data_IF_647133547867
#
_entry.id   IF_647133547867
#
_cell.length_a   1.000
_cell.length_b   1.000
_cell.length_c   1.000
_cell.angle_alpha   90.00
_cell.angle_beta   90.00
_cell.angle_gamma   90.00
#
_symmetry.space_group_name_H-M   'P 1'
#
loop_
_entity.id
_entity.type
_entity.pdbx_description
1 polymer ?
#
# COMPACT_ATOMS: atom_id res chain seq x y z
N UNK A 1 2.42 67.31 -23.40
CA UNK A 1 1.58 66.96 -24.07
C UNK A 1 2.68 65.75 -24.86
N UNK A 2 2.47 64.25 -24.75
CA UNK A 2 2.92 63.33 -25.71
C UNK A 2 2.55 61.83 -25.16
N UNK A 3 1.33 62.13 -25.27
CA UNK A 3 0.23 60.30 -25.30
C UNK A 3 1.60 59.44 -25.90
N UNK A 4 1.49 57.99 -24.92
CA UNK A 4 2.08 56.79 -25.91
C UNK A 4 1.72 55.54 -24.76
N UNK A 5 0.40 55.38 -25.61
CA UNK A 5 -0.29 53.89 -24.67
C UNK A 5 0.46 52.33 -25.31
N UNK A 6 0.18 51.80 -24.58
CA UNK A 6 0.13 50.01 -24.79
C UNK A 6 1.08 49.00 -25.52
N UNK A 7 2.05 48.50 -24.24
CA UNK A 7 1.36 46.97 -24.77
C UNK A 7 1.69 46.22 -23.23
N UNK A 8 0.88 45.84 -22.90
CA UNK A 8 0.62 44.29 -21.87
C UNK A 8 1.57 43.27 -22.38
N UNK A 9 2.65 42.83 -21.25
CA UNK A 9 3.46 41.78 -21.80
C UNK A 9 2.51 40.45 -20.74
N UNK A 10 1.33 39.40 -21.65
CA UNK A 10 0.99 38.73 -20.81
C UNK A 10 1.97 37.60 -20.60
N UNK A 11 2.17 36.74 -19.06
CA UNK A 11 3.20 35.78 -19.02
C UNK A 11 3.04 35.03 -19.60
N UNK A 12 3.97 34.50 -20.64
CA UNK A 12 4.22 33.40 -20.93
C UNK A 12 3.83 32.14 -20.46
N UNK A 13 2.95 31.24 -20.55
CA UNK A 13 2.69 29.96 -20.06
C UNK A 13 3.48 29.06 -20.42
N UNK A 14 4.40 28.63 -19.64
CA UNK A 14 5.46 27.60 -19.89
C UNK A 14 4.62 26.36 -20.00
N UNK A 15 4.76 25.60 -21.66
CA UNK A 15 4.17 24.25 -22.03
C UNK A 15 4.75 23.22 -20.81
N UNK A 16 4.10 22.79 -19.66
CA UNK A 16 4.43 21.79 -19.41
C UNK A 16 4.63 20.80 -20.37
N UNK A 17 5.89 20.16 -20.91
CA UNK A 17 6.68 19.04 -21.24
C UNK A 17 5.55 17.76 -20.90
N UNK A 18 4.51 17.09 -21.92
CA UNK A 18 3.99 16.13 -21.81
C UNK A 18 5.09 15.10 -21.98
N UNK A 19 4.72 14.29 -21.22
CA UNK A 19 5.98 13.10 -21.38
C UNK A 19 6.21 12.31 -22.56
N UNK A 20 7.35 12.11 -23.30
CA UNK A 20 6.89 11.42 -24.85
C UNK A 20 6.86 10.42 -25.06
N UNK A 21 5.85 9.57 -25.67
CA UNK A 21 5.18 8.36 -25.67
C UNK A 21 6.61 7.02 -25.16
N UNK A 22 7.59 7.62 -25.67
CA UNK A 22 8.76 6.37 -25.47
C UNK A 22 8.84 6.72 -24.07
N UNK A 23 9.23 7.51 -22.90
CA UNK A 23 9.38 7.72 -21.42
C UNK A 23 8.38 6.77 -20.77
N UNK A 24 6.98 7.15 -21.55
CA UNK A 24 6.10 6.58 -21.11
C UNK A 24 6.16 4.34 -21.04
N UNK A 25 6.99 4.27 -22.34
CA UNK A 25 6.88 3.28 -22.79
C UNK A 25 7.79 2.22 -22.12
N UNK A 26 9.36 3.28 -21.53
CA UNK A 26 10.59 2.80 -20.66
C UNK A 26 9.92 2.71 -19.55
N UNK A 27 9.00 3.26 -19.21
CA UNK A 27 8.52 3.42 -17.51
C UNK A 27 7.95 2.19 -17.52
N UNK A 28 7.12 1.61 -18.33
CA UNK A 28 6.42 0.30 -18.68
C UNK A 28 6.87 -0.64 -19.09
N UNK A 29 7.89 -0.87 -19.32
CA UNK A 29 8.77 -1.87 -19.46
C UNK A 29 9.59 -2.12 -18.16
N UNK A 30 10.16 -1.07 -17.48
CA UNK A 30 11.02 -1.30 -16.33
C UNK A 30 10.14 -1.76 -15.24
N UNK A 31 9.05 -1.29 -14.91
CA UNK A 31 7.38 -1.72 -14.18
C UNK A 31 7.50 -3.41 -14.49
N UNK A 32 7.01 -3.62 -15.64
CA UNK A 32 6.83 -5.18 -16.05
C UNK A 32 8.15 -6.05 -16.09
N UNK A 33 9.47 -5.52 -16.05
CA UNK A 33 10.33 -6.17 -15.97
C UNK A 33 10.61 -6.44 -14.19
N UNK A 34 10.65 -5.40 -13.59
CA UNK A 34 10.12 -5.63 -12.11
C UNK A 34 9.85 -6.54 -11.77
N UNK A 35 8.37 -6.53 -12.19
CA UNK A 35 6.62 -7.02 -11.59
C UNK A 35 7.33 -8.71 -12.14
N UNK A 36 8.42 -9.49 -13.18
CA UNK A 36 8.49 -10.28 -13.51
C UNK A 36 9.85 -11.40 -12.63
N UNK A 37 10.79 -10.25 -12.27
CA UNK A 37 11.52 -10.53 -11.25
C UNK A 37 10.89 -11.10 -10.08
N UNK A 38 10.49 -10.27 -9.55
CA UNK A 38 10.00 -10.45 -8.07
C UNK A 38 8.32 -11.32 -7.80
N UNK A 39 7.70 -11.50 -9.07
CA UNK A 39 6.49 -12.46 -8.72
C UNK A 39 7.81 -13.85 -8.85
N UNK A 40 8.59 -14.26 -9.53
CA UNK A 40 9.38 -15.33 -10.02
C UNK A 40 9.67 -15.93 -8.59
N UNK A 41 10.70 -14.94 -7.92
CA UNK A 41 10.77 -14.84 -6.33
C UNK A 41 9.94 -15.17 -5.30
N UNK A 42 9.14 -14.68 -5.18
CA UNK A 42 7.30 -14.89 -4.22
C UNK A 42 6.73 -15.93 -4.80
N UNK A 43 6.52 -16.65 -6.04
CA UNK A 43 5.97 -18.33 -6.07
C UNK A 43 6.99 -19.17 -5.69
N UNK A 44 8.18 -19.14 -5.31
CA UNK A 44 9.21 -20.21 -4.44
C UNK A 44 9.02 -20.37 -2.98
N UNK A 45 8.65 -18.98 -2.48
CA UNK A 45 7.92 -18.97 -0.98
C UNK A 45 7.20 -18.81 -0.53
N UNK A 46 6.02 -18.98 -1.06
CA UNK A 46 4.99 -19.12 -0.99
C UNK A 46 4.27 -20.79 -0.55
N UNK A 47 4.24 -20.94 0.85
CA UNK A 47 3.29 -22.11 0.65
C UNK A 47 1.70 -22.40 0.92
N UNK A 48 0.91 -23.05 0.01
CA UNK A 48 -0.40 -23.33 0.61
C UNK A 48 -0.95 -23.53 2.07
N UNK A 49 0.29 -24.50 2.47
CA UNK A 49 0.15 -24.83 4.15
C UNK A 49 -0.17 -23.76 5.17
N UNK A 50 1.09 -22.57 4.58
CA UNK A 50 0.92 -21.34 5.63
C UNK A 50 -0.18 -20.81 5.95
N UNK A 51 -0.60 -20.23 5.08
CA UNK A 51 -2.10 -19.60 4.50
C UNK A 51 -3.07 -20.27 4.75
N UNK A 52 -3.18 -22.11 5.27
CA UNK A 52 -4.52 -22.85 5.31
C UNK A 52 -4.01 -22.35 7.47
N UNK A 53 -2.81 -23.03 7.69
CA UNK A 53 -2.49 -22.54 9.22
C UNK A 53 -2.89 -21.58 9.89
N UNK A 54 -2.87 -20.46 8.87
CA UNK A 54 -2.97 -18.90 9.68
C UNK A 54 -4.74 -18.92 9.38
N UNK A 55 -5.25 -19.17 8.76
CA UNK A 55 -6.75 -19.60 8.31
C UNK A 55 -7.55 -19.96 9.24
N UNK A 56 -6.95 -21.13 9.64
CA UNK A 56 -7.70 -22.16 11.10
C UNK A 56 -7.46 -21.05 12.45
N UNK A 57 -6.01 -20.84 12.07
CA UNK A 57 -6.16 -19.69 13.65
C UNK A 57 -7.11 -18.80 13.46
N UNK A 58 -7.22 -18.08 12.38
CA UNK A 58 -8.46 -16.85 12.77
C UNK A 58 -9.39 -17.30 12.70
N UNK A 59 -9.99 -18.36 12.26
CA UNK A 59 -11.17 -19.37 12.79
C UNK A 59 -11.74 -19.02 14.41
N UNK A 60 -10.48 -19.32 15.15
CA UNK A 60 -10.29 -19.68 16.72
C UNK A 60 -10.65 -18.32 17.35
N UNK A 61 -9.60 -17.16 16.92
CA UNK A 61 -9.44 -16.05 17.10
C UNK A 61 -8.34 -15.40 16.19
N UNK A 62 -8.62 -14.16 16.04
CA UNK A 62 -7.87 -13.35 15.20
C UNK A 62 -6.90 -12.86 15.26
N UNK A 63 -6.91 -12.81 16.95
CA UNK A 63 -5.90 -12.44 17.96
C UNK A 63 -4.94 -13.37 18.04
N UNK A 64 -5.10 -15.19 17.66
CA UNK A 64 -4.26 -15.97 17.85
C UNK A 64 -3.68 -16.07 16.83
N UNK A 65 -3.64 -15.91 15.45
CA UNK A 65 -3.33 -15.62 13.82
C UNK A 65 -2.52 -14.92 13.92
N UNK A 66 -1.83 -13.84 14.81
CA UNK A 66 -0.88 -12.59 14.70
C UNK A 66 0.92 -13.29 14.73
N UNK A 67 1.32 -12.91 13.29
CA UNK A 67 2.47 -13.29 13.21
C UNK A 67 3.68 -11.94 13.76
N UNK A 68 5.03 -13.39 14.11
CA UNK A 68 5.91 -12.00 14.62
C UNK A 68 6.69 -11.69 13.34
N UNK A 69 7.03 -10.90 12.83
CA UNK A 69 7.64 -10.87 11.72
C UNK A 69 8.77 -10.30 11.98
N UNK A 70 10.01 -10.74 11.24
CA UNK A 70 11.37 -10.67 11.86
C UNK A 70 11.68 -9.77 10.58
N UNK A 71 12.65 -8.41 11.38
CA UNK A 71 13.69 -8.17 10.32
C UNK A 71 14.12 -8.74 9.12
N UNK A 72 14.01 -8.60 8.13
CA UNK A 72 14.85 -9.43 6.76
C UNK A 72 16.44 -9.00 7.21
N UNK A 73 17.51 -10.06 6.15
CA UNK A 73 18.79 -9.37 5.76
C UNK A 73 18.75 -8.89 4.14
N UNK A 74 19.24 -7.98 3.95
CA UNK A 74 19.38 -7.39 2.56
C UNK A 74 18.71 -8.42 1.45
N UNK A 75 17.78 -8.67 0.73
CA UNK A 75 17.16 -9.09 -0.07
C UNK A 75 18.22 -7.68 -1.17
N UNK A 76 18.50 -7.65 -2.69
CA UNK A 76 18.50 -6.77 -3.85
C UNK A 76 17.34 -6.59 -3.96
N UNK A 77 16.75 -5.72 -3.33
CA UNK A 77 15.48 -5.02 -3.49
C UNK A 77 15.45 -3.71 -4.25
N UNK A 78 16.93 -3.70 -5.06
CA UNK A 78 17.68 -2.49 -5.45
C UNK A 78 16.59 -1.97 -7.18
N UNK A 79 15.37 -2.78 -7.64
CA UNK A 79 14.18 -2.12 -8.13
C UNK A 79 12.79 -2.43 -7.75
N UNK A 80 12.76 -2.63 -6.84
CA UNK A 80 11.55 -2.54 -6.40
C UNK A 80 10.25 -1.21 -5.65
N UNK A 81 9.80 -1.01 -7.41
CA UNK A 81 9.30 0.51 -7.38
C UNK A 81 7.77 0.45 -6.94
N UNK A 82 7.03 1.76 -6.45
CA UNK A 82 6.07 1.75 -5.62
C UNK A 82 4.93 0.84 -6.36
N UNK A 83 4.83 1.00 -7.77
CA UNK A 83 3.53 -0.09 -8.83
C UNK A 83 3.48 -1.63 -8.31
N UNK A 84 5.03 -2.07 -8.12
CA UNK A 84 5.81 -3.23 -8.01
C UNK A 84 5.07 -3.51 -6.68
N UNK A 85 5.43 -3.01 -5.32
CA UNK A 85 4.77 -3.01 -4.35
C UNK A 85 3.62 -2.81 -4.24
N UNK A 86 2.46 -2.49 -4.99
CA UNK A 86 1.34 -2.39 -4.77
C UNK A 86 0.89 -3.77 -5.70
N UNK A 87 1.24 -4.34 -6.27
CA UNK A 87 1.16 -5.46 -7.05
C UNK A 87 0.92 -6.48 -6.39
N UNK A 88 2.26 -6.34 -5.46
CA UNK A 88 2.44 -7.43 -4.42
C UNK A 88 1.57 -7.86 -3.44
N UNK A 89 1.17 -6.42 -2.86
CA UNK A 89 0.28 -6.34 -1.81
C UNK A 89 -1.18 -6.72 -2.03
N UNK A 90 -1.55 -6.45 -3.20
CA UNK A 90 -2.73 -7.21 -3.72
C UNK A 90 -2.94 -8.30 -4.53
N UNK A 91 -1.57 -8.67 -4.90
CA UNK A 91 -2.18 -10.10 -5.49
C UNK A 91 -1.49 -11.07 -4.03
N UNK A 92 -1.25 -10.71 -3.00
CA UNK A 92 -1.28 -11.58 -1.50
C UNK A 92 -2.81 -11.44 -1.17
N UNK A 93 -3.01 -10.16 -1.02
CA UNK A 93 -4.61 -9.54 -0.49
C UNK A 93 -5.56 -10.18 -1.01
N UNK A 94 -5.69 -10.10 -2.39
CA UNK A 94 -6.22 -10.81 -2.86
C UNK A 94 -7.12 -12.65 -2.53
N UNK A 95 -5.64 -13.06 -3.07
CA UNK A 95 -5.48 -14.39 -2.64
C UNK A 95 -5.95 -14.59 -0.95
N UNK A 96 -5.66 -14.24 -0.22
CA UNK A 96 -6.02 -14.30 1.25
C UNK A 96 -7.32 -13.96 1.47
N UNK A 97 -7.97 -12.74 0.90
CA UNK A 97 -9.47 -12.35 0.91
C UNK A 97 -10.24 -13.58 0.39
N UNK A 98 -9.77 -14.06 -0.69
CA UNK A 98 -10.86 -15.01 -1.24
C UNK A 98 -10.47 -16.66 -0.67
N UNK A 99 -9.54 -16.94 -0.32
CA UNK A 99 -9.53 -18.55 0.95
C UNK A 99 -10.34 -18.03 2.11
N UNK A 100 -9.82 -16.40 3.04
CA UNK A 100 -10.91 -16.35 4.31
C UNK A 100 -12.42 -16.38 3.61
N UNK A 101 -13.16 -15.90 2.71
CA UNK A 101 -14.19 -15.73 2.32
C UNK A 101 -15.11 -16.83 1.70
N UNK A 102 -14.46 -18.25 1.52
CA UNK A 102 -14.80 -19.18 1.28
C UNK A 102 -14.96 -20.07 2.26
N UNK A 103 -14.63 -19.73 3.93
CA UNK A 103 -15.16 -20.78 4.91
C UNK A 103 -15.88 -19.58 6.18
N UNK A 104 -15.71 -18.25 5.91
CA UNK A 104 -16.42 -17.19 6.67
C UNK A 104 -17.78 -16.71 5.77
N UNK A 105 -19.23 -16.45 6.59
CA UNK A 105 -19.78 -16.07 6.75
C UNK A 105 -19.74 -14.53 6.44
N UNK A 106 -18.48 -13.91 7.04
CA UNK A 106 -18.06 -12.41 7.16
C UNK A 106 -17.29 -12.37 5.86
N UNK A 107 -17.46 -11.58 5.20
CA UNK A 107 -16.85 -11.23 3.73
C UNK A 107 -16.07 -9.94 3.82
N UNK A 108 -14.33 -9.98 3.13
CA UNK A 108 -13.34 -9.43 2.77
C UNK A 108 -13.19 -8.94 1.51
N UNK A 109 -13.69 -7.62 0.91
CA UNK A 109 -13.76 -7.39 -0.79
C UNK A 109 -12.47 -6.66 -0.46
N UNK A 110 -11.48 -7.03 -1.96
CA UNK A 110 -10.44 -6.44 -2.33
C UNK A 110 -10.58 -5.96 -3.48
N UNK A 111 -10.33 -4.20 -3.39
CA UNK A 111 -9.92 -3.49 -4.72
C UNK A 111 -8.61 -2.99 -4.80
N UNK A 112 -8.29 -3.61 -6.35
CA UNK A 112 -6.81 -3.47 -6.66
C UNK A 112 -6.90 -1.75 -7.01
N UNK A 113 -6.17 -1.39 -7.06
CA UNK A 113 -5.84 0.21 -7.83
C UNK A 113 -6.04 0.25 -9.16
N UNK A 114 -6.58 0.68 -9.89
CA UNK A 114 -6.81 0.92 -11.13
C UNK A 114 -5.42 1.28 -12.07
N UNK A 115 -4.64 2.02 -11.47
CA UNK A 115 -3.18 2.24 -11.33
C UNK A 115 -3.44 4.29 -11.37
N UNK A 116 -2.64 4.55 -11.83
CA UNK A 116 -2.15 5.82 -11.63
C UNK A 116 -2.90 6.82 -11.61
N UNK A 117 -3.48 8.15 -10.38
CA UNK A 117 -4.22 8.83 -10.31
C UNK A 117 -3.38 10.19 -9.89
N UNK A 118 -3.80 11.45 -10.47
CA UNK A 118 -2.92 12.23 -10.61
C UNK A 118 -3.93 13.18 -9.49
N UNK A 119 -3.55 14.11 -8.60
CA UNK A 119 -3.81 15.03 -7.75
C UNK A 119 -3.32 16.35 -7.77
N UNK A 120 -3.71 17.68 -7.64
CA UNK A 120 -2.96 19.07 -8.01
C UNK A 120 -3.39 19.39 -6.32
N UNK A 121 -2.23 19.47 -6.04
CA UNK A 121 -2.11 20.88 -4.59
C UNK A 121 -2.26 21.83 -5.43
N UNK A 122 -3.16 22.59 -4.61
CA UNK A 122 -3.62 23.92 -5.06
C UNK A 122 -2.81 24.93 -4.28
N UNK A 123 -2.21 24.67 -2.91
CA UNK A 123 -1.85 25.79 -1.79
C UNK A 123 -0.39 25.50 -2.94
N UNK A 124 0.53 24.06 -3.12
CA UNK A 124 2.18 23.96 -3.39
C UNK A 124 1.81 23.96 -4.91
N UNK A 125 1.13 24.29 -5.76
CA UNK A 125 0.74 23.91 -7.18
C UNK A 125 1.90 22.58 -7.63
N UNK A 126 1.67 21.72 -6.96
CA UNK A 126 2.60 20.28 -7.30
C UNK A 126 1.02 19.36 -7.63
N UNK A 127 1.65 19.23 -8.79
CA UNK A 127 0.91 17.63 -9.44
C UNK A 127 1.66 16.48 -8.50
N UNK A 128 1.04 15.45 -8.09
CA UNK A 128 1.53 14.30 -7.79
C UNK A 128 0.26 13.28 -8.11
N UNK A 129 1.78 12.10 -8.16
CA UNK A 129 0.50 10.66 -8.71
C UNK A 129 0.35 9.94 -7.58
N UNK A 130 -0.33 9.28 -7.15
CA UNK A 130 -0.54 8.18 -6.03
C UNK A 130 -1.42 6.92 -6.67
N UNK A 131 -1.40 6.03 -6.55
CA UNK A 131 -2.12 4.71 -6.46
C UNK A 131 -3.48 4.37 -5.43
N UNK A 132 -4.66 3.88 -5.43
CA UNK A 132 -5.35 4.03 -4.24
C UNK A 132 -6.33 2.38 -4.68
N UNK A 133 -6.02 1.78 -3.85
CA UNK A 133 -7.04 0.61 -3.58
C UNK A 133 -7.57 0.46 -2.20
N UNK A 134 -8.12 -0.88 -1.53
CA UNK A 134 -8.64 -1.07 -0.31
C UNK A 134 -9.08 -2.48 -0.35
N UNK A 135 -8.86 -2.88 0.83
CA UNK A 135 -9.91 -4.10 1.39
C UNK A 135 -11.24 -3.18 2.40
N UNK A 136 -12.36 -3.58 2.08
CA UNK A 136 -13.52 -3.28 2.55
C UNK A 136 -14.75 -4.43 3.33
N UNK A 137 -15.01 -4.81 4.41
CA UNK A 137 -16.00 -4.85 5.28
C UNK A 137 -17.18 -4.47 5.36
N UNK A 138 -18.17 -4.76 5.85
CA UNK A 138 -19.34 -3.87 5.88
C UNK A 138 -19.63 -2.60 6.87
N UNK A 139 -18.35 -2.85 7.72
CA UNK A 139 -18.48 -1.26 8.81
C UNK A 139 -16.47 -1.21 8.36
N UNK A 140 -15.75 -1.70 8.11
CA UNK A 140 -14.59 -1.03 8.16
C UNK A 140 -13.96 -1.06 6.54
N UNK A 141 -12.87 -0.46 5.94
CA UNK A 141 -12.30 -0.38 5.28
C UNK A 141 -10.78 -0.12 5.23
N UNK A 142 -10.32 -0.63 4.73
CA UNK A 142 -8.35 -0.82 4.77
C UNK A 142 -8.00 -0.21 3.39
N UNK A 143 -7.88 1.53 3.61
CA UNK A 143 -7.02 2.05 2.49
C UNK A 143 -5.71 1.94 2.18
N UNK A 144 -5.41 1.32 1.21
CA UNK A 144 -4.10 1.53 0.59
C UNK A 144 -3.85 3.01 -0.29
N UNK A 145 -2.90 3.91 0.21
CA UNK A 145 -2.92 5.07 -0.51
C UNK A 145 -0.94 5.36 -1.12
N UNK A 146 -0.88 5.40 -1.70
CA UNK A 146 0.44 4.91 -2.38
C UNK A 146 1.01 5.88 -3.04
N UNK A 147 2.14 6.48 -2.66
CA UNK A 147 2.91 7.90 -3.83
C UNK A 147 4.37 7.26 -4.13
N UNK A 148 4.89 8.12 -4.87
CA UNK A 148 6.65 7.34 -5.19
C UNK A 148 7.18 7.47 -4.18
N UNK A 149 7.03 8.30 -3.09
CA UNK A 149 8.17 7.32 -1.82
C UNK A 149 7.53 6.72 -0.54
N UNK A 150 6.26 6.94 -0.63
CA UNK A 150 5.59 6.25 0.49
C UNK A 150 3.76 5.20 0.30
N UNK A 151 4.01 4.03 0.78
CA UNK A 151 2.60 3.64 1.29
C UNK A 151 2.25 3.77 2.41
N UNK A 152 1.00 4.70 2.57
CA UNK A 152 0.42 4.51 3.93
C UNK A 152 -1.19 3.97 3.63
N UNK A 153 -1.12 3.17 4.61
CA UNK A 153 -2.32 2.32 5.01
C UNK A 153 -3.27 3.01 6.52
N UNK A 154 -4.61 2.87 6.07
CA UNK A 154 -5.74 3.35 6.93
C UNK A 154 -6.59 2.61 7.57
N UNK A 155 -7.05 2.48 8.10
CA UNK A 155 -8.61 1.91 8.61
C UNK A 155 -9.36 2.67 9.31
N UNK A 156 -10.50 3.11 7.81
CA UNK A 156 -11.52 3.67 8.24
C UNK A 156 -12.69 2.92 8.37
N UNK A 157 -13.95 3.82 8.89
CA UNK A 157 -15.30 3.25 8.77
C UNK A 157 -15.73 3.07 7.36
N UNK A 158 -16.10 2.57 6.56
CA UNK A 158 -16.62 2.09 5.08
C UNK A 158 -17.25 3.41 4.58
N UNK A 159 -17.98 3.60 5.63
CA UNK A 159 -19.01 5.23 4.82
C UNK A 159 -17.93 6.48 4.75
N UNK A 160 -16.76 6.42 5.09
CA UNK A 160 -16.14 7.41 5.00
C UNK A 160 -15.04 7.23 3.45
N UNK A 161 -15.14 6.00 2.87
CA UNK A 161 -14.12 5.43 1.71
C UNK A 161 -14.18 6.40 0.64
N UNK A 162 -15.87 6.71 0.45
CA UNK A 162 -15.70 7.24 -1.30
C UNK A 162 -15.43 8.86 -0.77
N UNK A 163 -15.57 9.18 -0.30
CA UNK A 163 -14.96 10.54 0.30
C UNK A 163 -13.49 10.60 1.21
N UNK A 164 -12.64 9.61 1.12
CA UNK A 164 -11.38 9.65 1.87
C UNK A 164 -10.55 10.42 1.24
N UNK A 165 -9.67 11.30 1.71
CA UNK A 165 -8.59 11.59 1.37
C UNK A 165 -7.40 11.90 2.92
N UNK A 166 -6.50 11.75 2.34
CA UNK A 166 -5.75 11.39 3.33
C UNK A 166 -4.78 12.83 4.09
N UNK A 167 -4.67 13.37 3.25
CA UNK A 167 -4.66 15.01 3.63
C UNK A 167 -5.39 16.37 4.81
N UNK A 168 -6.92 15.62 4.08
CA UNK A 168 -7.98 16.22 5.30
C UNK A 168 -8.62 14.82 5.87
N UNK A 169 -8.09 13.71 6.57
CA UNK A 169 -8.56 12.74 6.72
C UNK A 169 -8.33 12.73 8.47
N UNK A 170 -9.55 12.78 9.50
CA UNK A 170 -9.17 12.65 10.58
C UNK A 170 -9.04 11.36 11.68
N UNK A 171 -8.39 10.44 10.34
CA UNK A 171 -7.87 8.90 10.75
C UNK A 171 -6.16 8.75 10.44
N UNK A 172 -5.61 8.30 11.47
CA UNK A 172 -4.15 8.13 11.83
C UNK A 172 -3.92 7.34 10.99
N UNK A 173 -2.98 7.41 10.05
CA UNK A 173 -1.99 5.81 9.06
C UNK A 173 -1.78 4.70 10.48
N UNK A 174 -2.69 3.35 9.99
CA UNK A 174 -2.23 2.15 10.83
C UNK A 174 -0.64 1.83 10.36
N UNK A 175 -0.56 2.06 8.92
CA UNK A 175 1.13 1.56 8.57
C UNK A 175 1.53 2.42 8.05
N UNK A 176 3.18 2.48 7.42
CA UNK A 176 3.94 3.46 6.26
C UNK A 176 4.50 2.61 6.31
N UNK A 177 4.76 2.01 4.87
CA UNK A 177 5.81 1.71 4.12
C UNK A 177 6.36 2.81 3.71
N UNK A 178 7.82 2.93 3.75
CA UNK A 178 8.66 4.04 3.66
C UNK A 178 9.58 3.55 2.61
N UNK A 179 10.15 4.18 1.46
CA UNK A 179 11.56 4.13 0.43
C UNK A 179 12.19 4.41 1.53
N UNK A 180 13.36 3.58 1.56
CA UNK A 180 14.94 3.49 2.18
C UNK A 180 15.52 3.40 1.23
N UNK A 181 16.78 4.84 1.21
CA UNK A 181 17.83 4.75 0.59
C UNK A 181 18.83 4.41 1.19
N UNK A 182 19.63 3.32 0.51
CA UNK A 182 20.92 3.08 1.66
C UNK A 182 22.12 2.59 0.07
N UNK A 183 22.60 3.52 0.12
CA UNK A 183 24.03 3.10 -0.50
C UNK A 183 23.59 2.38 -2.08
N UNK A 184 22.90 3.55 -3.04
CA UNK A 184 23.00 3.14 -4.20
C UNK A 184 21.87 2.14 -4.31
N UNK A 185 21.11 1.37 -3.65
CA UNK A 185 19.70 0.02 -3.23
C UNK A 185 19.20 1.28 -2.73
N UNK A 186 17.47 1.66 -3.43
CA UNK A 186 16.56 1.71 -2.74
C UNK A 186 15.55 0.33 -2.40
N UNK A 187 15.13 0.12 -0.89
CA UNK A 187 14.53 -0.77 -0.24
C UNK A 187 13.43 -0.47 0.53
N UNK A 188 12.07 -0.68 0.39
CA UNK A 188 10.70 -0.52 0.94
C UNK A 188 10.75 -1.10 2.72
N UNK A 189 10.63 -0.52 3.82
CA UNK A 189 10.77 -0.66 5.16
C UNK A 189 9.32 -0.07 5.86
N UNK A 190 9.20 -0.12 7.15
CA UNK A 190 8.01 0.20 7.90
C UNK A 190 9.31 0.80 9.09
N UNK A 191 8.79 1.86 9.88
CA UNK A 191 9.84 2.27 10.80
C UNK A 191 11.21 2.33 10.74
N UNK A 192 11.47 2.45 9.60
CA UNK A 192 13.14 2.49 9.52
C UNK A 192 13.57 1.03 9.20
N UNK A 193 12.83 -0.46 9.25
CA UNK A 193 13.03 -1.81 9.23
C UNK A 193 12.85 -1.69 8.43
N UNK A 194 13.73 -2.56 7.34
CA UNK A 194 13.67 -3.16 5.99
C UNK A 194 12.74 -4.43 6.21
N UNK A 195 11.93 -4.82 5.30
CA UNK A 195 11.53 -5.92 5.03
C UNK A 195 11.80 -6.60 4.05
N UNK A 196 12.23 -8.14 4.17
CA UNK A 196 12.89 -9.10 3.00
C UNK A 196 11.47 -9.36 2.27
N UNK A 197 11.50 -9.74 1.16
CA UNK A 197 10.58 -10.51 -0.12
C UNK A 197 9.88 -11.89 0.94
N UNK A 198 11.00 -12.05 2.02
CA UNK A 198 10.18 -13.41 2.04
C UNK A 198 9.33 -13.16 3.49
N UNK A 199 9.25 -11.60 4.12
CA UNK A 199 8.41 -11.40 5.06
C UNK A 199 7.06 -11.12 4.42
N UNK A 200 7.00 -10.77 3.33
CA UNK A 200 6.43 -9.90 3.19
C UNK A 200 4.96 -10.83 2.82
N UNK A 201 4.91 -12.17 2.73
CA UNK A 201 3.62 -12.66 3.18
C UNK A 201 2.72 -12.69 4.43
N UNK A 202 4.00 -12.48 5.72
CA UNK A 202 3.18 -12.71 7.16
C UNK A 202 2.33 -11.00 6.72
N UNK A 203 3.50 -9.79 6.15
CA UNK A 203 3.18 -8.40 6.64
C UNK A 203 1.92 -8.24 6.14
N UNK A 204 1.83 -8.91 4.85
CA UNK A 204 -0.26 -8.84 3.98
C UNK A 204 -1.13 -10.29 4.73
N UNK A 205 -1.12 -10.71 5.55
CA UNK A 205 -1.88 -11.88 6.92
C UNK A 205 -1.87 -10.80 7.77
N UNK A 206 -1.10 -10.24 8.26
CA UNK A 206 -1.16 -9.25 9.41
C UNK A 206 -2.11 -8.36 8.92
N UNK A 207 -1.97 -7.88 7.67
CA UNK A 207 -3.10 -6.57 7.29
C UNK A 207 -4.29 -6.98 7.21
N UNK A 208 -4.76 -8.20 6.40
CA UNK A 208 -5.82 -8.62 6.61
C UNK A 208 -6.41 -9.12 8.10
N UNK A 209 -6.03 -9.54 8.91
CA UNK A 209 -5.58 -10.30 10.23
C UNK A 209 -6.39 -8.80 10.91
N UNK A 210 -5.93 -7.57 10.41
CA UNK A 210 -6.49 -6.68 11.36
C UNK A 210 -7.72 -6.20 11.04
N UNK A 211 -7.94 -5.66 9.49
CA UNK A 211 -9.27 -5.61 8.96
C UNK A 211 -10.10 -6.17 10.04
N UNK A 212 -10.20 -7.73 9.99
CA UNK A 212 -10.68 -8.59 10.53
C UNK A 212 -11.02 -8.40 12.14
N UNK A 213 -10.04 -8.37 12.72
CA UNK A 213 -9.70 -7.73 13.92
C UNK A 213 -10.40 -6.64 14.49
N UNK A 214 -10.74 -5.19 13.89
CA UNK A 214 -11.19 -4.05 14.25
C UNK A 214 -12.63 -4.47 13.44
N UNK A 215 -13.54 -5.53 11.88
CA UNK A 215 -14.50 -5.32 12.39
C UNK A 215 -15.06 -6.28 13.36
N UNK A 216 -14.26 -7.45 14.19
CA UNK A 216 -15.01 -8.00 15.43
C UNK A 216 -15.02 -7.62 16.64
N UNK A 217 -14.58 -6.21 16.52
CA UNK A 217 -14.06 -5.52 17.91
C UNK A 217 -12.95 -6.56 18.52
N UNK A 218 -12.47 -6.63 18.05
CA UNK A 218 -11.21 -7.28 18.40
C UNK A 218 -9.70 -6.57 18.81
N UNK A 219 -10.18 -5.33 18.16
CA UNK A 219 -8.74 -4.59 17.77
C UNK A 219 -9.40 -3.17 17.55
N UNK A 220 -8.70 -2.24 18.16
CA UNK A 220 -9.30 -0.78 17.63
C UNK A 220 -9.26 -0.08 16.47
N UNK A 221 -9.50 0.34 15.25
CA UNK A 221 -8.80 1.01 14.37
C UNK A 221 -7.71 2.04 14.30
N UNK A 222 -7.36 2.60 15.33
CA UNK A 222 -6.36 3.42 15.87
C UNK A 222 -5.46 3.02 16.15
N UNK A 223 -5.46 1.42 16.21
CA UNK A 223 -3.68 0.72 16.41
C UNK A 223 -2.82 1.45 15.97
N UNK A 224 -1.43 1.17 15.93
CA UNK A 224 -0.41 1.13 15.29
C UNK A 224 0.63 -0.56 14.86
N UNK A 225 0.49 -0.56 14.00
CA UNK A 225 1.22 -1.76 13.33
C UNK A 225 2.92 -1.97 14.46
N UNK A 226 3.09 -3.45 14.60
CA UNK A 226 4.04 -3.41 15.38
C UNK A 226 4.67 -4.93 14.83
N UNK A 227 6.29 -4.93 14.67
CA UNK A 227 6.90 -6.20 14.42
C UNK A 227 6.38 -7.52 15.00
N UNK A 228 6.24 -6.99 16.38
CA UNK A 228 5.93 -7.90 17.45
C UNK A 228 4.86 -8.30 17.60
N UNK A 229 4.13 -9.92 17.54
CA UNK A 229 3.01 -10.29 17.88
C UNK A 229 2.89 -9.71 19.36
N UNK A 230 2.04 -9.07 20.12
CA UNK A 230 1.29 -8.81 21.06
C UNK A 230 0.63 -9.93 21.67
N UNK A 231 1.60 -11.14 21.67
CA UNK A 231 1.35 -12.25 22.68
C UNK A 231 1.55 -11.34 24.11
N UNK A 232 0.24 -11.00 24.87
CA UNK A 232 0.61 -10.46 26.10
C UNK A 232 0.64 -11.48 26.84
N UNK A 233 2.19 -11.85 27.37
CA UNK A 233 2.41 -13.02 28.40
C UNK A 233 1.92 -12.93 29.77
N UNK A 234 0.81 -13.72 29.98
CA UNK A 234 -0.25 -13.64 31.17
C UNK A 234 0.93 -13.36 32.09
#
# INVERSE_FOLDING_TARGET
MSEEENKKTSPSLGSTQAKTPDQEARLKAEILRSKLRTVKGLNENFTGEETMGWLVRMDDSALSADETIMPGKLLDASQMTMPVLMDILFDSLERYSFEFNKKNEFTVNCLRPDGFQEKVDHFNRRKFRFMRGHLSSDEYSMVFYATDSAVDVYIIPTDFLVGFDPDESDFPSFLTFKKLSVQDSSSWGIDRTKISLDEFPRVCRRLLGQIIKVTRGEAVSTDKFSFSSSQKEE
#
